data_IF_118711116160
#
_entry.id   IF_118711116160
#
_cell.length_a   1.000
_cell.length_b   1.000
_cell.length_c   1.000
_cell.angle_alpha   90.00
_cell.angle_beta   90.00
_cell.angle_gamma   90.00
#
_symmetry.space_group_name_H-M   'P 1'
#
loop_
_entity.id
_entity.type
_entity.pdbx_description
1 polymer ?
#
# COMPACT_ATOMS: atom_id res chain seq x y z
N UNK A 1 43.92 24.71 33.84
CA UNK A 1 42.72 24.48 34.24
C UNK A 1 41.01 24.16 33.05
N UNK A 2 40.93 23.20 32.60
CA UNK A 2 39.80 23.01 31.97
C UNK A 2 38.87 21.85 32.43
N UNK A 3 37.41 22.85 32.06
CA UNK A 3 36.43 22.31 32.95
C UNK A 3 36.11 21.20 32.01
N UNK A 4 35.71 20.04 32.39
CA UNK A 4 35.09 18.69 31.52
C UNK A 4 33.80 19.12 31.49
N UNK A 5 32.69 19.47 30.85
CA UNK A 5 31.56 18.88 30.91
C UNK A 5 31.13 17.26 30.96
N UNK A 6 30.44 17.17 32.06
CA UNK A 6 29.98 15.63 32.26
C UNK A 6 28.76 15.68 31.37
N UNK A 7 29.04 14.95 30.44
CA UNK A 7 28.03 14.71 28.90
C UNK A 7 26.97 13.46 30.43
N UNK A 8 25.81 13.99 30.85
CA UNK A 8 24.48 12.90 31.40
C UNK A 8 24.25 11.74 30.57
N UNK A 9 24.52 10.51 30.53
CA UNK A 9 24.19 9.50 29.51
C UNK A 9 22.41 9.47 30.00
N UNK A 10 21.55 9.84 28.40
CA UNK A 10 20.11 9.70 28.93
C UNK A 10 19.94 8.30 28.31
N UNK A 11 19.12 7.84 29.91
CA UNK A 11 19.27 6.02 29.70
C UNK A 11 17.59 5.67 28.69
N UNK A 12 17.32 6.63 28.03
CA UNK A 12 16.07 6.56 26.75
C UNK A 12 16.76 5.90 25.53
N UNK A 13 18.18 5.81 25.64
CA UNK A 13 19.30 5.97 24.76
C UNK A 13 19.32 4.16 24.49
N UNK A 14 19.11 3.25 25.26
CA UNK A 14 19.28 1.96 25.78
C UNK A 14 18.29 1.44 25.49
N UNK A 15 16.91 2.25 25.61
CA UNK A 15 15.62 1.38 25.32
C UNK A 15 15.16 1.36 23.37
N UNK A 16 15.68 2.23 22.76
CA UNK A 16 15.72 2.28 21.88
C UNK A 16 16.43 1.49 20.84
N UNK A 17 17.87 0.97 21.62
CA UNK A 17 18.77 0.04 20.76
C UNK A 17 17.71 -1.67 21.29
N UNK A 18 17.20 -1.93 22.68
CA UNK A 18 16.40 -2.79 22.87
C UNK A 18 15.20 -3.38 21.89
N UNK A 19 14.87 -1.83 21.38
CA UNK A 19 13.18 -1.75 20.36
C UNK A 19 13.87 -2.40 18.73
N UNK A 20 15.07 -1.56 19.00
CA UNK A 20 15.20 -2.10 17.12
C UNK A 20 15.75 -3.78 17.19
N UNK A 21 16.73 -4.11 18.39
CA UNK A 21 17.05 -5.24 18.74
C UNK A 21 16.22 -6.54 18.31
N UNK A 22 14.55 -6.25 19.11
CA UNK A 22 13.47 -7.28 18.99
C UNK A 22 12.95 -6.99 17.73
N UNK A 23 12.93 -6.20 16.99
CA UNK A 23 12.81 -6.24 15.27
C UNK A 23 13.14 -6.82 14.45
N UNK A 24 14.36 -7.11 14.82
CA UNK A 24 15.32 -7.25 13.99
C UNK A 24 15.16 -9.49 14.38
N UNK A 25 15.33 -9.54 15.36
CA UNK A 25 15.06 -11.24 15.39
C UNK A 25 13.84 -11.46 15.12
N UNK A 26 12.63 -10.82 15.12
CA UNK A 26 11.92 -11.13 14.94
C UNK A 26 11.61 -11.39 13.01
N UNK A 27 12.29 -10.87 12.45
CA UNK A 27 12.58 -10.26 11.16
C UNK A 27 13.49 -11.43 10.72
N UNK A 28 14.06 -12.41 11.13
CA UNK A 28 15.39 -13.58 11.20
C UNK A 28 14.36 -14.56 11.35
N UNK A 29 13.60 -14.73 12.61
CA UNK A 29 12.98 -16.04 12.08
C UNK A 29 11.29 -16.37 11.46
N UNK A 30 11.37 -15.27 10.76
CA UNK A 30 10.36 -15.23 10.08
C UNK A 30 10.77 -15.47 8.59
N UNK A 31 12.29 -15.80 8.61
CA UNK A 31 12.61 -15.92 7.46
C UNK A 31 13.09 -17.68 7.38
N UNK A 32 13.09 -17.80 8.66
CA UNK A 32 13.32 -19.35 8.80
C UNK A 32 11.72 -20.19 8.62
N UNK A 33 10.63 -19.59 8.74
CA UNK A 33 9.70 -20.29 8.49
C UNK A 33 9.25 -19.59 6.91
N UNK A 34 9.91 -20.32 5.88
CA UNK A 34 9.37 -19.87 4.88
C UNK A 34 7.80 -20.16 4.78
N UNK A 35 6.65 -19.29 5.50
CA UNK A 35 5.43 -19.54 5.20
C UNK A 35 4.72 -18.54 4.42
N UNK A 36 4.70 -19.06 3.25
CA UNK A 36 4.10 -17.84 2.03
C UNK A 36 2.84 -17.07 2.82
N UNK A 37 2.70 -15.88 3.08
CA UNK A 37 2.01 -15.26 3.53
C UNK A 37 0.41 -15.47 2.82
N UNK A 38 -0.15 -16.26 3.52
CA UNK A 38 -1.43 -16.26 2.53
C UNK A 38 -2.35 -15.57 3.56
N UNK A 39 -2.49 -15.04 3.56
CA UNK A 39 -3.28 -13.46 4.88
C UNK A 39 -4.37 -13.35 3.92
N UNK A 40 -5.70 -13.86 4.11
CA UNK A 40 -6.92 -13.04 3.58
C UNK A 40 -7.48 -12.64 4.24
N UNK A 41 -8.10 -11.38 3.81
CA UNK A 41 -9.28 -10.18 4.21
C UNK A 41 -10.49 -10.32 4.29
N UNK A 42 -11.44 -10.41 4.82
CA UNK A 42 -12.64 -10.43 4.50
C UNK A 42 -13.09 -8.78 4.29
N UNK A 43 -14.12 -8.65 3.29
CA UNK A 43 -14.53 -7.11 2.69
C UNK A 43 -15.58 -6.98 2.41
N UNK A 44 -16.78 -6.80 2.57
CA UNK A 44 -18.20 -6.97 1.69
C UNK A 44 -18.73 -8.24 1.87
N UNK A 45 -18.10 -9.21 2.82
CA UNK A 45 -18.39 -10.49 2.91
C UNK A 45 -17.78 -11.26 1.49
N UNK A 46 -16.72 -10.93 1.06
CA UNK A 46 -15.74 -11.59 0.36
C UNK A 46 -14.47 -11.82 1.02
N UNK A 47 -14.11 -12.89 0.92
CA UNK A 47 -12.62 -13.59 1.19
C UNK A 47 -11.72 -12.54 0.00
N UNK A 48 -10.40 -11.83 0.39
CA UNK A 48 -9.85 -10.98 -0.70
C UNK A 48 -8.42 -11.24 -0.12
N UNK A 49 -7.48 -11.39 -1.16
CA UNK A 49 -6.07 -10.95 -0.92
C UNK A 49 -5.60 -9.70 -0.63
N UNK A 50 -4.61 -9.06 -0.06
CA UNK A 50 -4.11 -7.83 0.00
C UNK A 50 -4.50 -7.10 -1.62
N UNK A 51 -3.91 -7.60 -2.28
CA UNK A 51 -4.66 -6.87 -3.62
C UNK A 51 -5.50 -6.64 -3.90
N UNK A 52 -6.25 -7.42 -4.41
CA UNK A 52 -7.96 -7.32 -4.35
C UNK A 52 -8.65 -6.70 -3.57
N UNK A 53 -8.31 -7.17 -1.80
CA UNK A 53 -8.88 -5.96 -1.04
C UNK A 53 -8.51 -4.26 -1.48
N UNK A 54 -7.26 -4.06 -1.99
CA UNK A 54 -7.33 -2.99 -2.01
C UNK A 54 -8.03 -2.31 -2.70
N UNK A 55 -7.80 -2.95 -4.15
CA UNK A 55 -8.58 -2.82 -5.34
C UNK A 55 -10.51 -2.45 -5.00
N UNK A 56 -11.24 -3.03 -4.01
CA UNK A 56 -12.30 -3.65 -3.83
C UNK A 56 -12.66 -2.00 -2.95
N UNK A 57 -11.98 -1.45 -1.79
CA UNK A 57 -11.53 -0.70 -0.84
C UNK A 57 -12.01 0.89 -1.97
N UNK A 58 -10.96 0.97 -2.90
CA UNK A 58 -10.94 1.92 -3.83
C UNK A 58 -12.24 1.71 -4.63
N UNK A 59 -12.60 0.87 -5.43
CA UNK A 59 -13.72 0.86 -5.95
C UNK A 59 -15.12 1.09 -5.12
N UNK A 60 -15.51 0.89 -4.07
CA UNK A 60 -16.40 1.00 -2.83
C UNK A 60 -16.46 2.56 -3.10
N UNK A 61 -15.05 3.19 -2.36
CA UNK A 61 -15.43 4.51 -2.36
C UNK A 61 -15.19 5.01 -4.02
N UNK A 62 -14.92 4.77 -4.44
CA UNK A 62 -14.99 5.64 -6.29
C UNK A 62 -16.66 5.38 -6.65
N UNK A 63 -17.10 4.58 -5.90
CA UNK A 63 -19.31 4.74 -5.94
C UNK A 63 -19.93 5.72 -5.26
N UNK A 64 -19.07 5.83 -3.77
CA UNK A 64 -19.46 6.94 -3.27
C UNK A 64 -19.29 7.83 -3.85
N UNK A 65 -18.31 8.04 -4.85
CA UNK A 65 -17.97 9.69 -5.10
C UNK A 65 -19.03 10.06 -6.06
N UNK A 66 -19.97 11.07 -6.25
CA UNK A 66 -20.95 11.80 -7.09
C UNK A 66 -20.29 11.89 -8.36
N UNK A 67 -19.10 12.58 -8.41
CA UNK A 67 -18.62 12.89 -10.07
C UNK A 67 -17.62 11.98 -10.09
N UNK A 68 -17.31 10.93 -10.03
CA UNK A 68 -16.18 10.22 -10.79
C UNK A 68 -14.82 11.06 -11.30
N UNK A 69 -14.39 11.41 -10.30
CA UNK A 69 -13.39 12.41 -11.08
C UNK A 69 -11.96 11.67 -10.10
N UNK A 70 -10.81 11.44 -10.76
CA UNK A 70 -9.85 11.13 -10.43
C UNK A 70 -9.02 11.95 -9.13
N UNK A 71 -9.35 13.51 -9.07
CA UNK A 71 -9.02 14.19 -8.04
C UNK A 71 -9.42 13.95 -6.97
N UNK A 72 -10.99 13.46 -6.96
CA UNK A 72 -11.29 13.33 -6.00
C UNK A 72 -10.99 12.21 -5.17
N UNK A 73 -11.14 11.10 -5.87
CA UNK A 73 -10.58 10.15 -5.16
C UNK A 73 -8.91 10.13 -4.53
N UNK A 74 -8.12 10.83 -5.28
CA UNK A 74 -6.84 11.42 -4.89
C UNK A 74 -6.35 12.15 -3.19
N UNK A 75 -7.94 12.84 -3.36
CA UNK A 75 -8.54 13.93 -1.98
C UNK A 75 -8.37 13.03 -0.85
N UNK A 76 -9.24 11.81 -1.34
CA UNK A 76 -9.72 11.11 -0.68
C UNK A 76 -8.41 9.74 0.54
N UNK A 77 -7.90 9.50 -0.63
CA UNK A 77 -6.40 8.54 -0.29
C UNK A 77 -4.83 9.52 -0.53
N UNK A 78 -5.14 10.46 -0.13
CA UNK A 78 -4.03 11.58 0.01
C UNK A 78 -3.02 11.24 1.16
N UNK A 79 -3.49 10.45 2.25
CA UNK A 79 -2.63 9.91 2.99
C UNK A 79 -1.93 8.78 2.41
N UNK A 80 -2.20 8.42 1.44
CA UNK A 80 -1.49 7.30 0.88
C UNK A 80 -0.69 7.70 -0.32
N UNK A 81 0.36 7.83 -0.53
CA UNK A 81 1.36 8.82 -1.52
C UNK A 81 1.64 7.10 -2.79
N UNK A 82 1.29 6.14 -2.73
CA UNK A 82 1.25 5.07 -3.11
C UNK A 82 0.10 5.28 -4.45
N UNK A 83 -0.97 5.84 -4.23
CA UNK A 83 -2.17 5.21 -4.83
C UNK A 83 -2.07 6.23 -6.33
N UNK A 84 -1.33 6.88 -6.83
CA UNK A 84 -1.05 7.29 -8.32
C UNK A 84 -0.37 6.14 -8.68
N UNK A 85 0.35 5.29 -8.26
CA UNK A 85 1.05 4.36 -8.73
C UNK A 85 0.18 3.24 -8.85
N UNK A 86 -0.88 2.67 -7.98
CA UNK A 86 -1.63 2.16 -8.26
C UNK A 86 -2.65 2.33 -9.34
N UNK A 87 -3.02 3.45 -9.23
CA UNK A 87 -4.08 3.99 -10.42
C UNK A 87 -3.49 4.37 -11.59
N UNK A 88 -3.61 3.76 -13.31
CA UNK A 88 -2.98 3.52 -14.45
C UNK A 88 -3.84 3.73 -14.95
N UNK A 89 -3.63 5.40 -16.33
CA UNK A 89 -4.99 5.25 -17.02
C UNK A 89 -4.87 3.89 -18.34
N UNK A 90 -5.78 2.84 -18.92
CA UNK A 90 -5.78 2.73 -19.82
C UNK A 90 -5.04 2.60 -21.36
N UNK A 91 -4.47 3.82 -21.68
CA UNK A 91 -3.94 4.71 -22.70
C UNK A 91 -2.70 4.40 -22.62
N UNK A 92 -1.98 4.68 -21.34
CA UNK A 92 -0.88 4.54 -20.47
C UNK A 92 -0.42 3.23 -20.53
N UNK A 93 -1.05 1.56 -20.64
CA UNK A 93 -0.70 1.12 -20.00
C UNK A 93 0.71 0.18 -20.82
N UNK A 94 1.90 -0.19 -20.10
CA UNK A 94 2.88 -0.75 -20.97
C UNK A 94 2.20 -2.40 -21.60
N UNK A 95 2.62 -2.13 -22.49
CA UNK A 95 1.29 -3.59 -22.82
C UNK A 95 2.80 -4.91 -22.71
N UNK A 96 3.96 -4.95 -22.08
CA UNK A 96 4.57 -5.67 -22.24
C UNK A 96 4.43 -6.15 -20.35
N UNK A 97 3.74 -5.49 -19.50
CA UNK A 97 3.25 -5.68 -18.25
C UNK A 97 1.81 -5.95 -17.70
N UNK A 98 1.60 -6.50 -18.80
CA UNK A 98 -0.37 -6.72 -18.18
C UNK A 98 -0.38 -7.36 -17.78
N UNK A 99 0.17 -8.26 -17.18
CA UNK A 99 0.32 -9.36 -15.99
C UNK A 99 0.02 -8.78 -14.41
N UNK A 100 0.65 -7.63 -14.71
CA UNK A 100 0.56 -6.68 -13.44
C UNK A 100 -0.58 -5.79 -13.26
N UNK A 101 -1.71 -5.71 -14.29
CA UNK A 101 -2.48 -4.70 -14.31
C UNK A 101 -4.21 -5.78 -14.09
N UNK A 102 -5.04 -5.20 -13.32
CA UNK A 102 -6.17 -5.63 -13.40
C UNK A 102 -7.11 -4.86 -14.45
N UNK A 103 -6.95 -5.47 -15.92
CA UNK A 103 -7.42 -5.30 -17.31
C UNK A 103 -8.62 -5.65 -17.68
N UNK A 104 -9.49 -6.46 -16.39
CA UNK A 104 -10.53 -7.04 -17.01
C UNK A 104 -11.84 -6.31 -16.47
N UNK A 105 -12.41 -5.94 -17.66
CA UNK A 105 -13.41 -4.75 -17.24
C UNK A 105 -14.66 -5.03 -15.98
N UNK A 106 -14.36 -5.36 -15.40
CA UNK A 106 -15.06 -5.30 -14.42
C UNK A 106 -14.08 -4.78 -13.32
N UNK A 107 -12.60 -4.54 -13.36
CA UNK A 107 -11.72 -4.02 -12.46
C UNK A 107 -11.73 -2.39 -12.88
N UNK A 108 -12.38 -1.93 -14.36
CA UNK A 108 -12.03 -0.65 -14.79
C UNK A 108 -12.97 0.30 -13.93
N UNK A 109 -11.85 1.78 -13.58
CA UNK A 109 -12.84 2.94 -13.06
C UNK A 109 -13.06 3.78 -14.14
N UNK A 110 -14.38 3.90 -14.49
CA UNK A 110 -14.66 4.36 -15.46
C UNK A 110 -14.68 6.03 -15.08
N UNK A 111 -14.53 6.88 -15.20
CA UNK A 111 -14.45 8.49 -14.91
C UNK A 111 -15.86 9.45 -15.55
N UNK A 112 -16.38 10.18 -14.93
CA UNK A 112 -17.11 10.84 -16.18
C UNK A 112 -16.65 11.81 -16.85
N UNK A 113 -15.50 11.65 -17.14
CA UNK A 113 -14.56 12.57 -18.50
C UNK A 113 -14.75 11.24 -19.46
N UNK A 114 -15.01 10.40 -19.47
CA UNK A 114 -14.68 9.26 -20.24
C UNK A 114 -13.29 8.32 -19.68
N UNK A 115 -12.56 8.87 -19.11
CA UNK A 115 -10.91 8.39 -19.37
C UNK A 115 -11.42 6.61 -18.07
N UNK A 116 -10.72 5.62 -18.66
CA UNK A 116 -10.66 4.68 -17.70
C UNK A 116 -9.16 4.50 -16.88
N UNK A 117 -9.50 4.16 -16.07
CA UNK A 117 -8.19 3.72 -15.09
C UNK A 117 -8.16 2.03 -14.60
N UNK A 118 -7.46 1.46 -14.70
CA UNK A 118 -7.00 0.11 -14.42
C UNK A 118 -6.33 -0.41 -12.84
N UNK A 119 -6.22 -0.28 -12.23
CA UNK A 119 -5.52 -0.95 -10.77
C UNK A 119 -3.65 -1.57 -11.35
N UNK A 120 -3.11 -1.08 -10.65
CA UNK A 120 -1.79 -1.82 -10.79
C UNK A 120 -1.62 -2.05 -9.08
N UNK A 121 -1.38 -3.28 -8.87
CA UNK A 121 -1.22 -4.41 -7.53
C UNK A 121 0.23 -3.62 -7.14
N UNK A 122 0.80 -3.29 -6.27
CA UNK A 122 2.13 -3.59 -6.12
C UNK A 122 2.73 -4.96 -5.97
N UNK A 123 3.36 -5.11 -6.85
CA UNK A 123 4.00 -6.75 -7.04
C UNK A 123 5.36 -6.39 -5.86
N UNK A 124 5.76 -7.67 -5.10
CA UNK A 124 7.05 -8.27 -4.32
C UNK A 124 8.05 -7.51 -5.56
N UNK A 125 9.23 -6.63 -5.37
CA UNK A 125 9.97 -6.47 -5.57
C UNK A 125 11.25 -8.19 -5.30
#
# INVERSE_FOLDING_TARGET
MVDIQQIIPLPEAKDYQIKAQKKSEERREAKLTNARDYSSFIFNGKTLNKRYLALEIIKCRFDEIDNKNIEDLRAEFNEYPNLDRLLVKINQLDEQRYDRYFIEKEHHLQMSNGDIYCFQPMGKR
#
